data_IF_477132312111
#
_entry.id   IF_477132312111
#
_cell.length_a   1.000
_cell.length_b   1.000
_cell.length_c   1.000
_cell.angle_alpha   90.00
_cell.angle_beta   90.00
_cell.angle_gamma   90.00
#
_symmetry.space_group_name_H-M   'P 1'
#
loop_
_entity.id
_entity.type
_entity.pdbx_description
1 polymer ?
#
# COMPACT_ATOMS: atom_id res chain seq x y z
N UNK A 1 -15.62 -0.16 -5.63
CA UNK A 1 -14.48 -0.48 -5.76
C UNK A 1 -13.79 -0.02 -4.89
N UNK A 2 -12.51 -0.27 -4.01
CA UNK A 2 -12.40 -0.41 -2.64
C UNK A 2 -12.76 -0.82 -1.59
N UNK A 3 -13.45 -1.67 -1.36
CA UNK A 3 -14.27 -2.02 -0.35
C UNK A 3 -13.81 -1.92 0.98
N UNK A 4 -12.11 -2.42 0.92
CA UNK A 4 -12.28 -1.96 2.54
C UNK A 4 -12.15 -0.67 2.79
N UNK A 5 -12.81 0.58 2.12
CA UNK A 5 -13.37 1.86 3.03
C UNK A 5 -14.70 1.39 3.48
N UNK A 6 -15.33 0.70 3.79
CA UNK A 6 -16.86 0.19 4.27
C UNK A 6 -16.55 -1.37 5.75
N UNK A 7 -14.78 -1.51 6.00
CA UNK A 7 -14.63 -2.77 7.03
C UNK A 7 -15.19 -2.20 7.92
N UNK A 8 -14.99 -0.99 8.47
CA UNK A 8 -15.78 -0.56 9.61
C UNK A 8 -17.11 -0.02 9.54
N UNK A 9 -18.17 -0.94 10.61
CA UNK A 9 -19.26 -0.66 10.44
C UNK A 9 -20.00 0.59 10.89
N UNK A 10 -18.51 1.19 11.84
CA UNK A 10 -18.89 2.08 12.99
C UNK A 10 -19.09 3.37 12.20
N UNK A 11 -18.59 3.58 11.07
CA UNK A 11 -17.69 4.61 10.24
C UNK A 11 -18.92 5.39 9.80
N UNK A 12 -18.65 6.76 9.63
CA UNK A 12 -19.67 7.44 8.90
C UNK A 12 -19.95 7.02 7.80
N UNK A 13 -18.74 6.85 6.78
CA UNK A 13 -18.92 6.36 5.54
C UNK A 13 -19.62 4.97 5.09
N UNK A 14 -19.43 4.26 5.88
CA UNK A 14 -20.58 2.68 5.88
C UNK A 14 -21.67 3.09 5.94
N UNK A 15 -21.92 3.72 7.25
CA UNK A 15 -23.33 4.59 7.55
C UNK A 15 -24.01 5.31 6.38
N UNK A 16 -23.22 5.74 6.06
CA UNK A 16 -23.69 6.55 4.64
C UNK A 16 -24.44 5.75 2.94
N UNK A 17 -23.35 4.78 3.24
CA UNK A 17 -23.68 4.04 1.87
C UNK A 17 -24.22 2.74 2.03
N UNK A 18 -24.69 2.52 3.33
CA UNK A 18 -25.77 1.69 3.52
C UNK A 18 -26.82 2.30 2.97
N UNK A 19 -27.46 3.53 3.14
CA UNK A 19 -28.52 4.43 3.30
C UNK A 19 -28.97 4.22 1.56
N UNK A 20 -28.26 4.46 0.61
CA UNK A 20 -28.45 4.04 -0.81
C UNK A 20 -29.29 2.55 -1.34
N UNK A 21 -30.05 3.32 -1.60
CA UNK A 21 -31.19 1.95 -2.24
C UNK A 21 -30.81 1.99 -3.45
N UNK A 22 -30.45 0.29 -4.07
CA UNK A 22 -29.29 -0.07 -5.08
C UNK A 22 -30.46 -1.60 -5.72
N UNK A 23 -30.41 -1.64 -6.72
CA UNK A 23 -31.12 -3.32 -6.94
C UNK A 23 -29.91 -3.81 -7.16
N UNK A 24 -28.52 -3.46 -7.76
CA UNK A 24 -27.65 -4.84 -7.18
C UNK A 24 -26.27 -3.94 -6.45
N UNK A 25 -25.73 -4.59 -6.05
CA UNK A 25 -24.20 -4.28 -5.38
C UNK A 25 -23.19 -4.90 -5.50
N UNK A 26 -22.11 -4.68 -5.74
CA UNK A 26 -20.85 -5.18 -6.05
C UNK A 26 -19.78 -4.91 -5.45
N UNK A 27 -18.46 -5.48 -4.41
CA UNK A 27 -17.89 -5.37 -3.80
C UNK A 27 -16.23 -5.71 -4.23
N UNK A 28 -15.63 -4.68 -5.00
CA UNK A 28 -14.04 -5.12 -5.15
C UNK A 28 -13.08 -4.98 -4.04
N UNK A 29 -12.24 -5.45 -3.70
CA UNK A 29 -11.31 -5.68 -2.82
C UNK A 29 -9.93 -5.96 -3.52
N UNK A 30 -9.10 -6.17 -3.13
CA UNK A 30 -7.74 -6.86 -3.64
C UNK A 30 -7.57 -7.74 -2.11
N UNK A 31 -7.97 -7.01 -1.12
CA UNK A 31 -8.05 -7.93 0.19
C UNK A 31 -9.33 -8.53 0.95
N UNK A 32 -10.33 -9.27 0.77
CA UNK A 32 -11.45 -9.54 1.06
C UNK A 32 -11.86 -9.52 2.61
N UNK A 33 -10.92 -10.23 3.11
CA UNK A 33 -10.54 -10.07 4.53
C UNK A 33 -8.94 -10.03 5.20
N UNK A 34 -9.12 -8.68 5.57
CA UNK A 34 -7.58 -8.22 5.98
C UNK A 34 -7.31 -8.50 7.06
N UNK A 35 -8.11 -8.97 8.31
CA UNK A 35 -7.76 -8.92 9.40
C UNK A 35 -8.34 -9.30 10.87
N UNK A 36 -10.05 -9.47 10.59
CA UNK A 36 -11.34 -9.53 11.36
C UNK A 36 -12.16 -10.03 10.29
N UNK A 37 -13.04 -10.88 11.40
CA UNK A 37 -14.14 -11.29 10.50
C UNK A 37 -15.22 -10.58 10.67
N UNK A 38 -15.45 -9.19 11.66
CA UNK A 38 -16.05 -8.23 11.59
C UNK A 38 -15.91 -7.59 10.40
N UNK A 39 -14.59 -7.53 9.63
CA UNK A 39 -14.81 -6.74 7.96
C UNK A 39 -15.41 -7.43 7.21
N UNK A 40 -15.30 -8.86 7.09
CA UNK A 40 -16.37 -9.39 6.43
C UNK A 40 -17.79 -9.18 6.69
N UNK A 41 -18.23 -9.22 7.65
CA UNK A 41 -19.73 -8.92 8.18
C UNK A 41 -20.06 -7.29 7.34
N UNK A 42 -18.77 -6.87 7.74
CA UNK A 42 -19.63 -5.57 6.65
C UNK A 42 -19.49 -5.30 5.80
N UNK A 43 -18.83 -6.08 4.84
CA UNK A 43 -18.98 -5.96 3.48
C UNK A 43 -20.12 -6.95 3.17
N UNK A 44 -20.42 -8.01 3.78
CA UNK A 44 -21.79 -8.84 3.28
C UNK A 44 -22.92 -8.08 4.24
N UNK A 45 -22.87 -7.33 4.70
CA UNK A 45 -24.31 -6.69 5.20
C UNK A 45 -24.66 -5.35 4.41
N UNK A 46 -23.52 -4.88 3.61
CA UNK A 46 -23.34 -4.18 2.09
C UNK A 46 -24.14 -4.54 1.34
N UNK A 47 -23.33 -6.07 1.12
CA UNK A 47 -23.95 -6.70 -0.41
C UNK A 47 -25.25 -7.07 -0.13
N UNK A 48 -25.72 -7.93 1.29
CA UNK A 48 -26.90 -8.60 1.11
C UNK A 48 -27.24 -8.65 3.09
N UNK A 49 -27.94 -7.28 3.04
CA UNK A 49 -28.49 -6.81 4.15
C UNK A 49 -29.11 -7.88 5.10
N UNK A 50 -28.71 -8.50 6.36
CA UNK A 50 -29.30 -9.39 6.79
C UNK A 50 -28.82 -10.93 6.61
N UNK A 51 -28.32 -11.39 5.51
CA UNK A 51 -27.88 -11.88 5.26
C UNK A 51 -27.17 -13.29 6.40
N UNK A 52 -26.03 -12.25 6.80
CA UNK A 52 -25.29 -12.86 8.11
C UNK A 52 -26.03 -12.53 9.29
N UNK A 53 -27.01 -12.38 9.52
CA UNK A 53 -27.77 -11.87 10.64
C UNK A 53 -27.57 -9.94 10.87
N UNK A 54 -27.74 -10.00 12.55
CA UNK A 54 -27.29 -8.40 13.29
C UNK A 54 -25.65 -8.89 13.74
N UNK A 55 -25.15 -7.82 13.96
CA UNK A 55 -23.71 -7.40 14.13
C UNK A 55 -23.49 -8.72 15.18
N UNK A 56 -24.25 -8.25 16.38
CA UNK A 56 -23.98 -9.00 17.91
C UNK A 56 -24.36 -10.49 17.67
N UNK A 57 -25.27 -11.31 16.93
CA UNK A 57 -25.51 -12.35 16.27
C UNK A 57 -24.32 -12.69 15.35
N UNK A 58 -23.76 -12.14 14.59
CA UNK A 58 -22.63 -12.52 13.85
C UNK A 58 -21.28 -12.86 14.87
N UNK A 59 -20.84 -12.13 15.74
CA UNK A 59 -20.02 -12.12 17.00
C UNK A 59 -20.32 -13.44 17.36
N UNK A 60 -21.47 -13.44 18.33
CA UNK A 60 -21.36 -14.78 18.76
C UNK A 60 -21.49 -15.80 18.47
N UNK A 61 -21.94 -15.70 17.20
CA UNK A 61 -22.19 -16.96 16.20
C UNK A 61 -20.84 -17.19 15.72
N UNK A 62 -20.05 -16.32 14.89
CA UNK A 62 -18.81 -16.91 14.38
C UNK A 62 -17.54 -16.20 14.78
N UNK A 63 -17.56 -14.69 15.11
CA UNK A 63 -16.38 -14.14 15.56
C UNK A 63 -15.74 -14.72 16.76
N UNK A 64 -16.28 -14.61 17.91
CA UNK A 64 -15.71 -15.43 18.89
C UNK A 64 -15.56 -16.73 19.12
N UNK A 65 -16.24 -17.93 18.52
CA UNK A 65 -16.11 -18.98 18.33
C UNK A 65 -15.02 -19.33 17.13
N UNK A 66 -14.54 -18.50 16.41
CA UNK A 66 -13.66 -18.79 15.57
C UNK A 66 -12.62 -18.25 16.02
N UNK A 67 -12.30 -16.66 16.26
CA UNK A 67 -10.92 -16.83 16.71
C UNK A 67 -10.10 -16.77 18.38
N UNK A 68 -11.55 -16.65 19.24
CA UNK A 68 -11.48 -17.21 20.41
C UNK A 68 -11.02 -18.27 20.77
N UNK A 69 -12.41 -19.35 20.40
CA UNK A 69 -12.49 -20.55 20.97
C UNK A 69 -11.62 -21.63 20.14
N UNK A 70 -11.14 -21.12 18.56
CA UNK A 70 -10.89 -22.04 17.68
C UNK A 70 -11.72 -23.22 16.93
N UNK A 71 -12.46 -23.11 16.80
CA UNK A 71 -14.03 -23.15 16.22
C UNK A 71 -13.64 -23.57 14.45
N UNK A 72 -12.88 -24.22 13.90
CA UNK A 72 -12.97 -24.61 12.74
C UNK A 72 -14.07 -25.39 12.04
N UNK A 73 -15.54 -25.79 13.08
CA UNK A 73 -16.27 -26.25 12.19
C UNK A 73 -17.23 -24.65 12.03
N UNK A 74 -17.10 -23.66 12.65
CA UNK A 74 -18.23 -22.70 13.03
C UNK A 74 -17.15 -21.76 11.51
N UNK A 75 -16.14 -22.22 11.05
CA UNK A 75 -15.20 -21.28 9.97
C UNK A 75 -15.83 -21.82 9.05
N UNK A 76 -15.68 -23.27 8.61
CA UNK A 76 -15.74 -24.25 7.21
C UNK A 76 -17.48 -23.25 7.15
N UNK A 77 -18.50 -23.71 8.34
CA UNK A 77 -20.02 -23.29 8.07
C UNK A 77 -19.91 -21.83 7.37
N UNK A 78 -19.58 -20.82 8.31
CA UNK A 78 -19.26 -19.68 7.87
C UNK A 78 -18.62 -19.49 6.19
N UNK A 79 -17.41 -20.04 5.78
CA UNK A 79 -16.99 -20.41 4.42
C UNK A 79 -18.14 -20.61 3.70
N UNK A 80 -18.59 -22.11 3.53
CA UNK A 80 -19.55 -22.44 2.60
C UNK A 80 -21.04 -21.27 2.65
N UNK A 81 -21.55 -20.54 3.22
CA UNK A 81 -22.49 -19.44 3.14
C UNK A 81 -21.55 -18.70 2.62
N UNK A 82 -20.63 -17.66 2.43
CA UNK A 82 -20.11 -16.72 1.53
C UNK A 82 -19.60 -17.53 0.77
N UNK A 83 -19.19 -18.70 0.34
CA UNK A 83 -18.50 -18.47 -1.21
C UNK A 83 -19.02 -18.70 -2.11
N UNK A 84 -20.80 -18.82 -2.30
CA UNK A 84 -21.47 -18.31 -3.33
C UNK A 84 -21.61 -16.96 -4.16
N UNK A 85 -20.96 -16.07 -2.64
CA UNK A 85 -20.89 -14.59 -3.07
C UNK A 85 -19.47 -14.15 -3.69
N UNK A 86 -18.38 -14.91 -3.00
CA UNK A 86 -17.15 -14.42 -3.71
C UNK A 86 -16.18 -15.45 -4.52
N UNK A 87 -16.54 -14.45 -5.38
CA UNK A 87 -15.31 -14.33 -7.12
C UNK A 87 -13.89 -14.67 -6.60
N UNK A 88 -13.20 -15.24 -5.59
CA UNK A 88 -11.89 -14.90 -5.59
C UNK A 88 -10.82 -15.62 -6.69
N UNK A 89 -10.08 -14.92 -7.14
CA UNK A 89 -8.88 -15.40 -8.45
C UNK A 89 -7.57 -14.99 -7.72
N UNK A 90 -6.92 -15.87 -7.54
CA UNK A 90 -5.74 -15.86 -7.43
C UNK A 90 -4.74 -15.56 -8.26
N UNK A 91 -3.51 -15.09 -8.61
CA UNK A 91 -2.33 -14.82 -9.63
C UNK A 91 -1.91 -16.23 -10.28
N UNK A 92 -1.90 -17.28 -9.34
CA UNK A 92 -1.52 -18.63 -9.32
C UNK A 92 -2.45 -19.74 -9.58
N UNK A 93 -3.92 -19.14 -9.87
CA UNK A 93 -4.69 -20.16 -10.46
C UNK A 93 -4.73 -20.41 -11.84
N UNK A 94 -4.72 -21.94 -12.37
CA UNK A 94 -4.19 -22.50 -13.10
C UNK A 94 -5.25 -22.15 -14.21
N UNK A 95 -6.57 -21.55 -14.03
CA UNK A 95 -7.80 -21.09 -14.83
C UNK A 95 -7.18 -19.56 -15.70
N UNK A 96 -6.30 -19.20 -14.96
CA UNK A 96 -6.07 -17.46 -15.07
C UNK A 96 -4.65 -17.53 -15.75
N UNK A 97 -3.86 -18.98 -15.49
CA UNK A 97 -2.43 -18.10 -15.75
C UNK A 97 -2.25 -18.09 -16.96
N UNK A 98 -3.25 -18.85 -18.08
CA UNK A 98 -3.00 -18.96 -19.23
C UNK A 98 -3.58 -17.48 -20.05
N UNK A 99 -4.25 -16.57 -18.94
CA UNK A 99 -4.89 -15.11 -19.87
C UNK A 99 -4.25 -14.26 -18.58
N UNK A 100 -3.13 -14.52 -17.95
CA UNK A 100 -2.76 -13.38 -17.11
C UNK A 100 -1.45 -13.01 -18.54
N UNK A 101 -1.38 -11.44 -18.60
CA UNK A 101 -0.05 -10.94 -19.39
C UNK A 101 0.85 -10.80 -18.91
N UNK A 102 2.56 -10.81 -19.04
CA UNK A 102 3.24 -11.43 -18.21
C UNK A 102 3.58 -10.22 -17.41
N UNK A 103 3.41 -9.02 -17.40
CA UNK A 103 3.22 -8.29 -16.85
C UNK A 103 2.04 -7.00 -16.73
N UNK A 104 1.42 -6.22 -15.92
CA UNK A 104 0.73 -5.19 -15.19
C UNK A 104 1.21 -4.08 -14.66
N UNK A 105 0.98 -3.19 -15.78
CA UNK A 105 1.48 -1.96 -14.97
C UNK A 105 0.02 -0.76 -14.69
N UNK A 106 0.48 -0.34 -13.37
CA UNK A 106 -0.47 0.45 -12.55
C UNK A 106 0.15 1.76 -11.92
N UNK A 107 0.00 2.70 -12.80
CA UNK A 107 0.26 4.13 -12.03
C UNK A 107 -0.31 3.95 -10.81
N UNK A 108 0.40 4.77 -9.78
CA UNK A 108 -0.48 4.96 -8.71
C UNK A 108 -0.15 6.93 -8.65
N UNK A 109 -0.78 7.34 -8.72
CA UNK A 109 -1.10 9.17 -8.32
C UNK A 109 -0.95 9.55 -6.78
N UNK A 110 0.03 10.35 -6.29
CA UNK A 110 0.30 10.47 -4.98
C UNK A 110 0.17 12.09 -4.74
N UNK A 111 -0.88 12.44 -4.26
CA UNK A 111 -0.75 14.22 -4.00
C UNK A 111 -0.23 14.46 -3.15
N UNK A 112 0.58 15.66 -3.33
CA UNK A 112 2.04 16.44 -2.61
C UNK A 112 1.33 16.84 -1.12
N UNK A 113 1.90 16.20 0.11
CA UNK A 113 1.84 17.17 1.35
C UNK A 113 1.87 18.56 1.43
N UNK A 114 1.45 19.06 2.20
CA UNK A 114 1.44 20.20 2.52
C UNK A 114 2.80 20.90 2.12
N UNK A 115 3.81 20.19 3.60
CA UNK A 115 5.02 19.85 3.53
C UNK A 115 5.74 20.19 2.15
N UNK A 116 5.32 19.11 1.40
CA UNK A 116 6.00 18.95 0.25
C UNK A 116 5.76 20.08 -0.66
N UNK A 117 4.75 20.13 -1.31
CA UNK A 117 3.54 21.12 -1.76
C UNK A 117 4.73 22.47 -1.50
N UNK A 118 5.03 23.03 -0.35
CA UNK A 118 5.40 24.23 0.01
C UNK A 118 7.09 24.13 -0.11
N UNK A 119 7.92 23.09 -0.27
CA UNK A 119 9.05 23.03 -0.57
C UNK A 119 9.17 23.13 -2.19
N UNK A 120 8.78 22.64 -2.80
CA UNK A 120 8.55 21.95 -3.90
C UNK A 120 8.00 23.49 -4.54
N UNK A 121 7.34 24.30 -3.86
CA UNK A 121 7.04 25.87 -4.76
C UNK A 121 7.90 27.00 -4.36
N UNK A 122 8.78 26.40 -3.25
CA UNK A 122 10.03 27.53 -2.86
C UNK A 122 11.00 27.24 -3.86
N UNK A 123 11.75 25.78 -3.92
CA UNK A 123 12.46 25.91 -4.99
C UNK A 123 12.23 25.98 -6.39
N UNK A 124 11.02 26.45 -6.98
CA UNK A 124 10.36 26.44 -8.41
C UNK A 124 10.44 28.13 -8.42
N UNK A 125 10.18 28.65 -7.47
CA UNK A 125 10.36 29.99 -7.64
C UNK A 125 11.75 30.53 -7.41
N UNK A 126 12.91 29.90 -6.43
CA UNK A 126 14.62 30.44 -6.48
C UNK A 126 14.47 30.59 -7.91
N UNK A 127 14.42 28.99 -8.51
CA UNK A 127 14.80 28.52 -9.88
C UNK A 127 14.52 29.46 -11.14
N UNK A 128 13.23 30.06 -11.09
CA UNK A 128 12.63 30.93 -12.17
C UNK A 128 13.99 32.37 -11.93
N UNK A 129 13.87 32.40 -11.01
CA UNK A 129 15.26 33.55 -10.71
C UNK A 129 16.29 33.54 -10.86
N UNK A 130 16.98 32.45 -11.31
CA UNK A 130 18.04 31.86 -11.30
C UNK A 130 18.43 31.74 -12.46
N UNK A 131 17.29 31.14 -13.47
CA UNK A 131 17.17 30.80 -15.27
C UNK A 131 16.92 32.21 -15.41
N UNK A 132 16.69 33.46 -15.80
CA UNK A 132 16.86 34.65 -16.29
C UNK A 132 18.08 34.94 -16.12
N UNK A 133 19.07 34.70 -15.76
CA UNK A 133 20.42 34.89 -15.28
C UNK A 133 21.14 34.12 -15.81
N UNK A 134 20.99 32.80 -15.95
CA UNK A 134 21.70 31.70 -16.57
C UNK A 134 21.91 31.43 -17.82
N UNK A 135 22.81 31.32 -18.80
CA UNK A 135 23.03 30.81 -19.72
C UNK A 135 23.57 29.82 -20.53
N UNK A 136 23.79 28.82 -21.28
CA UNK A 136 24.42 27.85 -21.93
C UNK A 136 24.66 26.70 -21.00
N UNK A 137 25.59 26.39 -20.79
CA UNK A 137 26.42 25.31 -19.69
C UNK A 137 25.81 25.29 -18.14
N UNK A 138 25.89 26.51 -17.95
CA UNK A 138 25.55 27.02 -16.22
C UNK A 138 24.00 26.59 -15.96
N UNK A 139 23.18 26.99 -17.27
CA UNK A 139 21.05 26.43 -17.30
C UNK A 139 21.41 25.22 -17.07
N UNK A 140 21.53 24.50 -17.96
CA UNK A 140 21.85 22.71 -17.82
C UNK A 140 21.92 22.30 -16.61
N UNK A 141 23.12 22.69 -16.18
CA UNK A 141 23.74 22.37 -14.37
C UNK A 141 22.23 22.62 -13.57
N UNK A 142 21.96 23.90 -14.27
CA UNK A 142 21.05 24.05 -12.82
C UNK A 142 19.99 23.62 -13.08
N UNK A 143 18.95 23.20 -13.89
CA UNK A 143 18.25 22.58 -14.00
C UNK A 143 17.93 21.09 -14.08
N UNK A 144 19.20 20.40 -14.04
CA UNK A 144 19.16 19.15 -13.37
C UNK A 144 19.81 19.14 -12.03
N UNK A 145 20.02 20.15 -11.60
CA UNK A 145 20.46 20.07 -10.01
C UNK A 145 18.78 20.56 -9.57
N UNK A 146 17.91 21.08 -9.88
CA UNK A 146 16.62 21.36 -9.50
C UNK A 146 15.53 20.10 -9.91
N UNK A 147 16.01 19.69 -10.81
CA UNK A 147 15.12 18.15 -11.14
C UNK A 147 15.16 17.29 -10.15
N UNK A 148 16.75 17.25 -9.77
CA UNK A 148 17.43 16.24 -8.88
C UNK A 148 16.66 16.68 -7.47
N UNK A 149 16.88 18.09 -6.95
CA UNK A 149 15.77 18.36 -5.55
C UNK A 149 14.37 18.33 -5.63
N UNK A 150 13.64 18.37 -6.52
CA UNK A 150 11.89 18.05 -6.98
C UNK A 150 11.83 16.53 -6.54
N UNK A 151 12.44 15.91 -7.36
CA UNK A 151 12.52 14.28 -7.17
C UNK A 151 12.77 14.00 -5.13
N UNK A 152 13.59 15.11 -4.85
CA UNK A 152 14.07 14.11 -3.65
C UNK A 152 13.28 14.62 -2.82
N UNK A 153 12.29 15.99 -2.88
CA UNK A 153 11.07 16.47 -1.74
C UNK A 153 9.88 15.56 -2.40
N UNK A 154 9.74 14.76 -3.76
CA UNK A 154 8.48 14.51 -3.77
C UNK A 154 9.17 12.82 -3.51
N UNK A 155 10.02 12.50 -3.40
CA UNK A 155 10.12 11.28 -2.17
C UNK A 155 10.01 11.31 -1.25
N UNK A 156 10.56 12.19 -0.21
CA UNK A 156 10.16 12.63 1.37
C UNK A 156 11.39 14.05 1.45
N UNK A 157 10.09 14.90 2.42
CA UNK A 157 11.76 16.24 2.65
C UNK A 157 12.35 15.75 3.10
N UNK A 158 12.44 14.86 4.28
CA UNK A 158 13.63 15.03 4.59
C UNK A 158 14.77 14.34 3.73
N UNK A 159 14.48 14.13 2.67
CA UNK A 159 15.33 13.32 1.68
C UNK A 159 16.05 14.61 1.16
N UNK A 160 15.30 15.25 1.21
CA UNK A 160 15.77 16.93 0.49
C UNK A 160 15.82 17.92 1.64
N UNK A 161 15.37 17.78 3.05
CA UNK A 161 16.42 19.09 3.75
C UNK A 161 17.31 18.47 4.50
N UNK A 162 18.10 16.87 4.42
CA UNK A 162 19.25 16.80 5.24
C UNK A 162 19.13 17.10 7.05
N UNK A 163 18.12 17.57 7.23
CA UNK A 163 18.02 18.51 8.98
C UNK A 163 18.01 17.58 10.37
N UNK A 164 17.85 16.29 9.68
CA UNK A 164 18.11 15.14 10.70
C UNK A 164 16.78 14.79 10.93
N UNK A 165 15.35 15.07 10.32
CA UNK A 165 14.03 15.01 11.01
C UNK A 165 13.88 13.76 10.36
N UNK A 166 12.62 13.11 11.16
CA UNK A 166 12.04 11.53 10.71
C UNK A 166 11.83 11.42 9.55
N UNK A 167 12.03 10.04 9.17
CA UNK A 167 11.77 9.63 7.78
C UNK A 167 10.18 9.02 7.94
N UNK A 168 9.07 9.27 8.03
CA UNK A 168 7.75 8.77 8.41
C UNK A 168 6.83 8.73 7.20
N UNK A 169 5.76 7.83 7.37
CA UNK A 169 4.53 8.34 6.49
C UNK A 169 3.88 9.37 6.45
N UNK A 170 3.51 10.06 7.64
CA UNK A 170 3.02 11.47 7.77
C UNK A 170 3.52 12.45 7.15
N UNK A 171 4.58 12.55 6.57
CA UNK A 171 5.51 13.48 5.78
C UNK A 171 5.28 13.29 4.12
N UNK A 172 5.32 11.84 3.80
CA UNK A 172 5.10 11.50 2.26
C UNK A 172 4.17 11.01 1.93
N UNK A 173 2.92 11.12 1.29
CA UNK A 173 2.10 10.65 1.00
C UNK A 173 2.51 9.33 0.01
N UNK A 174 3.56 9.52 -0.75
CA UNK A 174 4.23 8.25 -1.36
C UNK A 174 5.15 7.21 -0.69
N UNK A 175 5.16 7.33 0.47
CA UNK A 175 5.68 6.76 1.45
C UNK A 175 4.76 6.21 1.99
N UNK A 176 3.57 6.57 2.55
CA UNK A 176 2.47 5.99 3.48
C UNK A 176 1.67 5.30 2.04
N UNK A 177 1.50 5.09 0.81
CA UNK A 177 0.81 4.77 -0.14
C UNK A 177 2.16 3.30 -0.79
N UNK A 178 2.86 3.36 -0.55
CA UNK A 178 4.31 2.53 -0.34
C UNK A 178 3.81 1.52 0.38
N UNK A 179 4.05 2.08 1.47
CA UNK A 179 3.72 1.26 3.01
C UNK A 179 2.54 0.45 2.61
N UNK A 180 1.24 0.86 2.57
CA UNK A 180 -0.03 0.20 2.49
C UNK A 180 0.31 -0.49 1.16
N UNK A 181 0.82 -0.31 -0.21
CA UNK A 181 0.58 -1.84 -0.51
C UNK A 181 1.81 -2.68 -0.65
N UNK A 182 3.03 -2.46 0.23
CA UNK A 182 3.72 -3.80 0.77
C UNK A 182 2.94 -4.55 1.57
N UNK A 183 2.41 -3.56 2.89
CA UNK A 183 1.87 -4.41 3.69
C UNK A 183 0.63 -5.52 2.83
N UNK A 184 -0.21 -5.02 2.02
CA UNK A 184 -0.78 -5.81 0.94
C UNK A 184 0.05 -6.84 0.48
N UNK A 185 1.35 -7.36 -0.16
CA UNK A 185 1.79 -7.85 -0.60
C UNK A 185 2.06 -8.81 0.59
N UNK A 186 2.49 -8.46 1.29
CA UNK A 186 3.19 -9.64 2.35
C UNK A 186 1.91 -9.98 3.32
N UNK A 187 0.72 -9.31 3.02
CA UNK A 187 -0.69 -10.26 3.61
C UNK A 187 -0.69 -11.49 2.47
N UNK A 188 -0.74 -11.17 1.67
CA UNK A 188 -0.86 -12.02 0.37
C UNK A 188 0.35 -13.44 0.58
N UNK A 189 1.23 -13.24 1.55
CA UNK A 189 2.95 -14.31 0.87
C UNK A 189 3.45 -14.11 -0.07
N UNK A 190 3.22 -13.06 -0.42
CA UNK A 190 4.02 -12.40 -1.37
C UNK A 190 5.32 -11.63 -1.72
N UNK A 191 6.25 -11.48 -2.28
CA UNK A 191 7.40 -10.49 -2.16
C UNK A 191 7.20 -9.22 -3.22
N UNK A 192 7.64 -8.17 -2.97
CA UNK A 192 7.77 -7.13 -3.47
C UNK A 192 9.29 -6.63 -3.46
N UNK A 193 10.08 -5.96 -4.84
CA UNK A 193 10.61 -5.33 -5.56
C UNK A 193 10.98 -3.87 -5.32
N UNK A 194 11.12 -2.74 -4.83
CA UNK A 194 11.11 -2.02 -4.43
C UNK A 194 12.62 -1.36 -4.73
N UNK A 195 12.54 -0.53 -6.49
CA UNK A 195 13.44 0.32 -7.12
C UNK A 195 13.31 2.02 -6.64
N UNK A 196 14.10 2.37 -6.40
CA UNK A 196 14.82 4.02 -6.20
C UNK A 196 16.16 4.31 -7.08
N UNK A 197 16.01 5.51 -7.64
CA UNK A 197 17.21 6.13 -8.25
C UNK A 197 18.31 6.71 -7.04
N UNK A 198 17.81 6.60 -5.62
CA UNK A 198 18.69 7.67 -4.52
C UNK A 198 19.14 6.57 -4.16
N UNK A 199 20.49 6.24 -3.46
CA UNK A 199 20.52 5.49 -2.48
C UNK A 199 20.54 5.75 -0.96
N UNK A 200 20.48 7.22 -0.90
CA UNK A 200 20.45 7.71 0.32
C UNK A 200 18.99 7.66 0.83
N UNK A 201 18.04 7.64 0.16
CA UNK A 201 16.58 6.96 -0.07
C UNK A 201 16.48 5.84 0.15
N UNK A 202 17.14 5.18 -0.33
CA UNK A 202 17.32 4.02 -0.13
C UNK A 202 17.51 3.38 1.11
N UNK A 203 18.51 3.47 1.85
CA UNK A 203 19.02 3.18 3.50
C UNK A 203 17.80 3.61 4.43
N UNK A 204 17.52 5.03 4.11
CA UNK A 204 15.98 5.63 4.94
C UNK A 204 14.94 4.90 4.41
N UNK A 205 14.88 4.30 3.83
CA UNK A 205 13.57 3.54 3.48
C UNK A 205 13.23 2.10 3.79
N UNK A 206 14.83 1.51 3.80
CA UNK A 206 15.13 0.52 4.47
C UNK A 206 14.45 -0.06 6.15
N UNK A 207 15.24 0.75 6.85
CA UNK A 207 14.86 1.14 8.10
C UNK A 207 13.76 1.32 8.48
N UNK A 208 12.94 2.35 7.68
CA UNK A 208 11.52 2.69 8.12
C UNK A 208 10.48 1.56 7.82
N UNK A 209 10.71 0.95 6.67
CA UNK A 209 10.14 -0.48 6.31
C UNK A 209 9.96 -1.52 7.43
N UNK A 210 11.62 -1.94 7.73
CA UNK A 210 11.73 -2.99 8.47
C UNK A 210 10.99 -2.39 9.51
N UNK A 211 10.94 -1.75 10.35
CA UNK A 211 10.12 -0.96 11.44
C UNK A 211 9.15 -1.14 11.61
N UNK A 212 8.64 -0.87 10.16
CA UNK A 212 6.78 -0.84 10.12
C UNK A 212 5.80 -1.96 9.61
N UNK A 213 6.75 -2.82 8.84
CA UNK A 213 6.42 -3.79 8.05
C UNK A 213 6.53 -5.45 9.04
N UNK A 214 7.78 -5.00 9.74
CA UNK A 214 7.87 -6.56 11.04
C UNK A 214 8.64 -7.45 9.80
N UNK A 215 9.00 -7.29 9.04
CA UNK A 215 9.45 -8.58 7.73
C UNK A 215 11.15 -8.05 7.97
N UNK A 216 12.37 -9.19 7.19
CA UNK A 216 13.00 -8.91 6.73
C UNK A 216 12.80 -7.93 5.29
N UNK A 217 14.19 -6.66 5.57
CA UNK A 217 13.73 -5.90 3.94
C UNK A 217 15.39 -5.88 3.33
N UNK A 218 15.69 -6.52 2.51
CA UNK A 218 16.79 -6.35 1.94
C UNK A 218 17.13 -5.12 0.87
N UNK A 219 18.51 -4.40 0.99
CA UNK A 219 18.97 -3.19 0.81
C UNK A 219 19.96 -3.67 -0.55
N UNK A 220 20.20 -3.43 -1.59
CA UNK A 220 20.81 -3.76 -2.65
C UNK A 220 21.49 -2.58 -3.54
N UNK A 221 22.47 -2.20 -3.30
CA UNK A 221 22.89 -0.97 -3.63
C UNK A 221 24.61 -0.69 -4.63
N UNK A 222 25.00 -0.06 -5.08
CA UNK A 222 26.33 -0.25 -6.09
C UNK A 222 27.35 -0.38 -5.28
N UNK A 223 27.00 -0.50 -3.91
CA UNK A 223 28.33 -0.36 -3.10
C UNK A 223 28.41 -1.83 -2.03
N UNK A 224 27.42 -2.37 -2.29
CA UNK A 224 27.45 -3.93 -2.29
C UNK A 224 28.49 -4.84 -3.03
N UNK A 225 29.32 -5.39 -2.35
CA UNK A 225 30.51 -6.46 -3.16
C UNK A 225 29.44 -7.67 -3.57
N UNK A 226 30.22 -8.52 -4.57
CA UNK A 226 30.00 -8.80 -5.64
C UNK A 226 29.39 -10.43 -4.59
N UNK A 227 30.30 -10.88 -3.37
CA UNK A 227 29.55 -12.21 -2.59
C UNK A 227 28.55 -11.55 -1.47
N UNK A 228 28.40 -10.56 -1.15
CA UNK A 228 27.57 -9.71 -0.01
C UNK A 228 26.37 -9.90 -1.20
N UNK A 229 25.92 -9.36 -2.68
CA UNK A 229 25.20 -9.34 -3.13
C UNK A 229 24.21 -10.89 -3.80
N UNK A 230 25.02 -11.48 -3.92
CA UNK A 230 24.70 -13.05 -4.33
C UNK A 230 23.83 -13.55 -3.13
N UNK A 231 24.61 -13.48 -1.63
CA UNK A 231 23.98 -13.52 -0.50
C UNK A 231 22.76 -13.01 -0.17
N UNK A 232 21.98 -11.41 -0.68
CA UNK A 232 21.21 -10.89 -0.27
C UNK A 232 19.95 -11.70 -1.04
N UNK A 233 20.59 -11.95 -2.55
CA UNK A 233 19.42 -12.44 -3.72
C UNK A 233 19.38 -13.70 -3.29
N UNK A 234 19.82 -14.65 -2.50
CA UNK A 234 19.80 -15.79 -2.01
C UNK A 234 18.98 -15.76 -0.94
N UNK A 235 18.98 -15.13 -0.12
CA UNK A 235 18.17 -14.40 1.04
C UNK A 235 16.82 -14.23 1.18
N UNK A 236 16.85 -13.39 -0.04
CA UNK A 236 15.26 -13.24 -0.69
C UNK A 236 14.73 -14.14 -1.43
N UNK A 237 15.13 -14.68 -2.20
CA UNK A 237 14.32 -16.21 -2.62
C UNK A 237 13.94 -17.06 -1.64
N UNK A 238 14.95 -17.29 -0.80
CA UNK A 238 14.76 -18.60 0.01
C UNK A 238 13.76 -17.84 1.33
N UNK A 239 13.01 -17.17 1.28
CA UNK A 239 12.61 -16.26 2.25
C UNK A 239 10.66 -16.34 1.94
#
# INVERSE_FOLDING_TARGET
DEAQNIKNPSSAQTRSILKFKSQHRLALTGTPVENRLLDLWSIFNFLNAGYLGRQAQFRSGFEVPIQRDNDGERAETLRRMIQPFVLRRVKTDPDIIRDLPEKVENRQYCQLSLEQASLYEAVVRDIETQLQRSEGISRQGLILSTLTRLKQICNHPAHFLHDGSRFSNDRSPKLERLCDMLAEVIEEGESALVFSQFAEAGAALQKHLHATLGCPVFYLHGGVSAAQREKLIAEFQDA
#
